data_IF_824848150474
#
_entry.id   IF_824848150474
#
_cell.length_a   1.000
_cell.length_b   1.000
_cell.length_c   1.000
_cell.angle_alpha   90.00
_cell.angle_beta   90.00
_cell.angle_gamma   90.00
#
_symmetry.space_group_name_H-M   'P 1'
#
loop_
_entity.id
_entity.type
_entity.pdbx_description
1 polymer ?
#
# COMPACT_ATOMS: atom_id res chain seq x y z
N UNK A 1 2.57 14.93 17.13
CA UNK A 1 1.54 14.11 16.61
C UNK A 1 0.55 15.06 17.83
N UNK A 2 -0.80 15.89 16.66
CA UNK A 2 -1.63 16.48 17.21
C UNK A 2 -2.64 15.89 17.41
N UNK A 3 -3.17 15.86 19.18
CA UNK A 3 -4.31 15.02 19.51
C UNK A 3 -5.05 15.46 18.73
N UNK A 4 -6.29 15.04 18.25
CA UNK A 4 -7.59 15.33 18.02
C UNK A 4 -8.70 15.19 19.03
N UNK A 5 -9.14 15.87 19.59
CA UNK A 5 -10.29 15.39 20.99
C UNK A 5 -11.87 15.68 20.06
N UNK A 6 -12.29 15.14 20.18
CA UNK A 6 -13.58 15.03 19.79
C UNK A 6 -14.96 14.78 20.83
N UNK A 7 -15.29 15.78 22.23
CA UNK A 7 -16.06 15.23 23.23
C UNK A 7 -17.42 15.36 22.78
N UNK A 8 -17.89 15.81 21.52
CA UNK A 8 -19.53 16.19 21.38
C UNK A 8 -19.65 14.71 20.49
N UNK A 9 -18.51 13.81 19.49
CA UNK A 9 -18.90 12.80 19.27
C UNK A 9 -19.00 13.11 17.35
N UNK A 10 -18.97 14.44 17.41
CA UNK A 10 -19.22 15.34 15.59
C UNK A 10 -18.87 14.62 14.90
N UNK A 11 -17.57 14.36 15.13
CA UNK A 11 -16.49 13.74 13.51
C UNK A 11 -16.47 12.21 13.61
N UNK A 12 -16.70 11.19 14.68
CA UNK A 12 -16.95 10.00 14.98
C UNK A 12 -18.62 9.87 14.48
N UNK A 13 -19.63 10.38 14.78
CA UNK A 13 -20.97 9.90 13.90
C UNK A 13 -20.81 10.79 12.65
N UNK A 14 -20.36 11.58 12.44
CA UNK A 14 -20.27 11.97 10.98
C UNK A 14 -19.63 11.26 9.83
N UNK A 15 -18.51 10.42 10.28
CA UNK A 15 -17.84 9.98 9.83
C UNK A 15 -18.42 8.19 9.47
N UNK A 16 -19.23 8.13 10.47
CA UNK A 16 -19.73 6.96 10.83
C UNK A 16 -21.37 6.93 9.25
N UNK A 17 -21.55 7.75 9.55
CA UNK A 17 -23.30 8.39 8.57
C UNK A 17 -22.55 8.30 7.32
N UNK A 18 -21.23 9.13 6.96
CA UNK A 18 -20.85 8.80 5.64
C UNK A 18 -20.43 7.61 5.29
N UNK A 19 -19.98 6.90 5.92
CA UNK A 19 -19.42 5.18 5.52
C UNK A 19 -20.99 4.68 5.75
N UNK A 20 -21.99 4.90 6.06
CA UNK A 20 -23.53 4.28 5.86
C UNK A 20 -24.07 5.03 4.56
N UNK A 21 -23.66 6.15 4.09
CA UNK A 21 -24.98 6.72 2.96
C UNK A 21 -24.06 5.92 1.57
N UNK A 22 -22.31 6.47 1.80
CA UNK A 22 -22.06 5.48 0.92
C UNK A 22 -21.61 4.10 0.47
N UNK A 23 -22.02 3.26 1.49
CA UNK A 23 -22.01 1.99 1.35
C UNK A 23 -20.32 1.50 1.69
N UNK A 24 -19.48 1.84 2.36
CA UNK A 24 -18.72 1.54 2.26
C UNK A 24 -17.97 0.43 3.60
N UNK A 25 -18.00 -1.09 2.95
CA UNK A 25 -17.70 -2.00 3.74
C UNK A 25 -16.96 -1.91 4.93
N UNK A 26 -17.49 -2.19 6.12
CA UNK A 26 -17.25 -2.37 7.83
C UNK A 26 -15.54 -2.73 7.64
N UNK A 27 -14.99 -3.87 6.44
CA UNK A 27 -14.04 -4.39 6.61
C UNK A 27 -13.90 -5.66 5.60
N UNK A 28 -13.49 -7.07 5.20
CA UNK A 28 -13.16 -7.68 4.34
C UNK A 28 -13.97 -9.14 4.59
N UNK A 29 -14.28 -9.54 3.28
CA UNK A 29 -15.35 -11.12 3.94
C UNK A 29 -13.92 -11.98 4.57
N UNK A 30 -14.28 -13.15 4.81
CA UNK A 30 -13.11 -14.00 5.49
C UNK A 30 -12.66 -14.80 4.67
N UNK A 31 -12.95 -15.04 3.55
CA UNK A 31 -12.13 -15.57 2.14
C UNK A 31 -11.26 -14.87 1.95
N UNK A 32 -11.44 -13.43 1.41
CA UNK A 32 -10.50 -12.65 1.05
C UNK A 32 -9.32 -12.17 2.08
N UNK A 33 -9.96 -11.76 3.51
CA UNK A 33 -8.80 -11.66 4.42
C UNK A 33 -7.52 -13.48 4.29
N UNK A 34 -9.01 -14.60 4.42
CA UNK A 34 -7.62 -16.03 3.96
C UNK A 34 -6.71 -15.72 2.96
N UNK A 35 -7.33 -15.24 1.65
CA UNK A 35 -6.44 -15.19 0.71
C UNK A 35 -5.21 -13.79 0.57
N UNK A 36 -5.98 -12.32 1.24
CA UNK A 36 -4.67 -11.87 1.68
C UNK A 36 -3.29 -12.65 2.02
N UNK A 37 -3.94 -13.01 3.76
CA UNK A 37 -3.01 -14.00 4.34
C UNK A 37 -1.92 -14.82 3.84
N UNK A 38 -2.51 -15.72 2.71
CA UNK A 38 -1.82 -16.38 2.04
C UNK A 38 -0.96 -15.83 0.98
N UNK A 39 -1.57 -14.91 0.32
CA UNK A 39 -0.75 -13.82 -0.80
C UNK A 39 0.51 -13.63 -0.19
N UNK A 40 0.14 -12.80 1.20
CA UNK A 40 1.45 -11.98 1.85
C UNK A 40 2.72 -12.79 2.08
N UNK A 41 2.68 -14.40 1.94
CA UNK A 41 3.26 -15.10 2.22
C UNK A 41 4.52 -15.63 1.37
N UNK A 42 4.40 -15.14 0.18
CA UNK A 42 4.54 -15.70 -1.32
C UNK A 42 6.21 -14.52 -1.34
N UNK A 43 7.03 -15.47 -1.89
CA UNK A 43 8.53 -14.94 -1.64
C UNK A 43 8.44 -14.79 -3.58
N UNK A 44 8.85 -13.92 -4.00
CA UNK A 44 9.33 -13.29 -5.04
C UNK A 44 10.08 -13.99 -5.97
N UNK A 45 10.23 -14.83 -6.88
CA UNK A 45 11.06 -15.50 -7.80
C UNK A 45 11.07 -15.67 -9.14
N UNK A 46 10.32 -14.86 -9.89
CA UNK A 46 10.01 -14.34 -11.34
C UNK A 46 10.70 -13.00 -11.59
N UNK A 47 11.73 -12.12 -10.91
CA UNK A 47 11.98 -10.70 -10.82
C UNK A 47 13.39 -10.66 -10.82
N UNK A 48 14.00 -9.70 -12.05
CA UNK A 48 15.72 -9.62 -12.01
C UNK A 48 16.02 -8.85 -10.66
N UNK A 49 17.19 -9.55 -10.36
CA UNK A 49 18.02 -9.26 -9.30
C UNK A 49 18.49 -7.79 -9.49
N UNK A 50 17.73 -6.40 -8.50
CA UNK A 50 18.21 -5.20 -8.12
C UNK A 50 18.61 -4.78 -6.86
N UNK A 51 18.56 -5.83 -5.88
CA UNK A 51 19.16 -5.50 -4.65
C UNK A 51 20.43 -5.17 -4.08
N UNK A 52 21.60 -4.61 -4.96
CA UNK A 52 22.26 -4.27 -5.24
C UNK A 52 22.17 -2.39 -5.36
N UNK A 53 20.80 -2.15 -5.95
CA UNK A 53 20.76 -0.47 -6.26
C UNK A 53 20.28 -0.31 -4.85
N UNK A 54 20.61 1.03 -4.13
CA UNK A 54 20.57 1.65 -3.21
C UNK A 54 19.13 2.26 -3.12
N UNK A 55 18.13 1.90 -3.68
CA UNK A 55 16.53 2.15 -3.38
C UNK A 55 15.99 2.76 -1.70
N UNK A 56 15.97 4.16 -1.96
CA UNK A 56 14.97 4.62 -0.75
C UNK A 56 13.37 4.94 -0.70
N UNK A 57 12.94 4.91 0.07
CA UNK A 57 11.54 5.61 0.31
C UNK A 57 10.95 6.81 0.94
N UNK A 58 10.28 8.12 0.60
CA UNK A 58 10.12 9.44 1.18
C UNK A 58 8.76 9.50 1.37
N UNK A 59 8.36 8.85 2.99
CA UNK A 59 7.25 8.84 3.08
C UNK A 59 7.12 9.54 4.38
N UNK A 60 6.03 9.91 4.86
CA UNK A 60 5.35 10.31 6.27
C UNK A 60 5.96 9.02 7.11
N UNK A 61 5.90 9.64 8.29
CA UNK A 61 6.84 8.66 8.99
C UNK A 61 5.17 7.86 9.77
N UNK A 62 4.58 8.27 9.89
CA UNK A 62 3.06 7.50 9.93
C UNK A 62 2.88 6.28 9.24
N UNK A 63 3.15 6.22 7.32
CA UNK A 63 2.66 5.95 6.64
C UNK A 63 3.52 4.25 6.69
N UNK A 64 2.04 3.44 6.31
CA UNK A 64 2.60 1.78 6.28
C UNK A 64 2.58 1.29 4.77
N UNK A 65 2.01 1.92 3.85
CA UNK A 65 2.11 1.41 2.59
C UNK A 65 2.71 1.62 1.75
N UNK A 66 3.84 1.36 1.87
CA UNK A 66 5.17 1.74 0.90
C UNK A 66 4.76 1.28 -0.43
N UNK A 67 5.10 1.77 -1.22
CA UNK A 67 4.44 1.10 -2.58
C UNK A 67 5.49 1.80 -4.00
N UNK A 68 6.37 2.33 -3.56
CA UNK A 68 7.33 2.96 -4.16
C UNK A 68 8.50 3.30 -3.30
N UNK A 69 9.67 3.51 -4.30
CA UNK A 69 10.96 3.44 -3.91
C UNK A 69 11.60 4.02 -4.93
N UNK A 70 12.87 4.57 -5.05
CA UNK A 70 13.92 5.53 -5.84
C UNK A 70 15.03 5.56 -5.50
N UNK A 71 16.07 5.54 -6.58
CA UNK A 71 17.38 5.42 -6.46
C UNK A 71 17.82 6.52 -7.49
N UNK A 72 18.78 7.49 -7.44
CA UNK A 72 19.32 8.67 -8.41
C UNK A 72 20.66 8.51 -8.69
N UNK A 73 21.17 8.39 -9.95
CA UNK A 73 22.32 8.33 -10.12
C UNK A 73 22.99 9.68 -11.34
N UNK A 74 23.93 10.02 -10.90
CA UNK A 74 24.88 10.91 -11.97
C UNK A 74 25.27 9.68 -13.21
N UNK A 75 25.02 10.63 -14.18
CA UNK A 75 24.47 10.13 -15.71
C UNK A 75 25.71 10.77 -17.04
N UNK A 76 26.85 11.57 -17.04
CA UNK A 76 27.55 12.59 -17.75
C UNK A 76 26.49 13.54 -17.18
N UNK A 77 26.13 14.81 -18.02
CA UNK A 77 25.49 15.63 -18.06
C UNK A 77 24.42 15.76 -17.13
N UNK A 78 23.41 14.23 -17.23
CA UNK A 78 22.20 13.91 -16.98
C UNK A 78 21.92 13.78 -15.75
N UNK A 79 21.01 13.00 -15.16
CA UNK A 79 20.28 11.97 -14.17
C UNK A 79 19.65 10.65 -14.34
N UNK A 80 19.76 9.35 -14.24
CA UNK A 80 18.91 9.12 -14.08
C UNK A 80 18.42 8.37 -12.58
N UNK A 81 17.26 8.80 -13.17
CA UNK A 81 16.27 7.87 -12.10
C UNK A 81 15.53 6.61 -12.13
N UNK A 82 16.02 5.29 -11.60
CA UNK A 82 15.11 4.13 -11.27
C UNK A 82 14.14 4.46 -9.96
N UNK A 83 12.88 3.86 -10.84
CA UNK A 83 11.99 4.17 -10.02
C UNK A 83 11.10 2.84 -9.96
N UNK A 84 11.02 2.31 -8.40
CA UNK A 84 10.64 0.83 -8.69
C UNK A 84 9.16 1.22 -8.02
N UNK A 85 7.99 0.53 -8.37
CA UNK A 85 6.54 0.66 -7.94
C UNK A 85 6.60 -0.95 -7.38
N UNK A 86 6.06 -1.14 -6.27
CA UNK A 86 5.16 -2.32 -5.67
C UNK A 86 4.52 -3.24 -6.26
N UNK A 87 4.85 -4.41 -6.74
CA UNK A 87 4.66 -5.36 -7.89
C UNK A 87 2.83 -5.99 -7.02
N UNK A 88 1.83 -5.16 -7.09
CA UNK A 88 1.06 -5.99 -6.16
C UNK A 88 -0.02 -7.03 -7.04
N UNK A 89 0.16 -6.93 -8.08
CA UNK A 89 0.10 -7.90 -9.36
C UNK A 89 0.50 -9.21 -9.45
N UNK A 90 1.70 -9.50 -8.73
CA UNK A 90 2.52 -10.64 -8.46
C UNK A 90 1.84 -11.49 -7.24
N UNK A 91 1.11 -10.51 -6.28
CA UNK A 91 0.80 -11.07 -4.90
C UNK A 91 -0.89 -11.07 -5.34
N UNK A 92 -1.53 -10.69 -6.54
CA UNK A 92 -2.90 -10.70 -6.43
C UNK A 92 -3.27 -11.38 -7.98
N UNK A 93 -3.60 -12.28 -8.50
CA UNK A 93 -3.93 -12.65 -9.59
C UNK A 93 -5.17 -12.08 -10.03
N UNK A 94 -5.47 -12.12 -11.39
CA UNK A 94 -6.40 -11.84 -11.79
C UNK A 94 -7.74 -12.91 -11.78
N UNK A 95 -9.07 -12.53 -11.26
CA UNK A 95 -9.80 -13.55 -10.30
C UNK A 95 -9.76 -13.68 -9.32
N UNK A 96 -8.34 -13.42 -8.25
CA UNK A 96 -8.43 -13.92 -7.32
C UNK A 96 -9.39 -13.58 -6.24
N UNK A 97 -9.48 -14.05 -5.00
CA UNK A 97 -10.70 -13.61 -4.20
C UNK A 97 -10.62 -12.28 -3.16
N UNK A 98 -9.32 -11.78 -3.46
CA UNK A 98 -8.59 -10.39 -2.89
C UNK A 98 -9.13 -9.31 -4.52
N UNK A 99 -9.35 -9.77 -5.31
CA UNK A 99 -9.43 -8.84 -6.78
C UNK A 99 -11.13 -8.68 -7.02
N UNK A 100 -11.74 -9.72 -6.81
CA UNK A 100 -13.41 -9.56 -6.56
C UNK A 100 -13.90 -8.96 -5.48
#
# INVERSE_FOLDING_TARGET
MKSLTDPSQALSTGLAKIRTELHVPAGFPADVVAAADAAAKRVPDQHADRRAMPFVTLDPAASTDLDQAFSIEASGSDLLLHYAIADVAWFVEDGDTVDL
#
